data_IF_713933704796
#
_entry.id   IF_713933704796
#
_cell.length_a   1.000
_cell.length_b   1.000
_cell.length_c   1.000
_cell.angle_alpha   90.00
_cell.angle_beta   90.00
_cell.angle_gamma   90.00
#
_symmetry.space_group_name_H-M   'P 1'
#
loop_
_entity.id
_entity.type
_entity.pdbx_description
1 polymer ?
#
# COMPACT_ATOMS: atom_id res chain seq x y z
N UNK A 1 6.01 -7.03 -8.66
CA UNK A 1 4.73 -7.31 -7.96
C UNK A 1 4.92 -8.81 -8.44
N UNK A 2 5.21 -9.85 -7.94
CA UNK A 2 5.21 -11.46 -8.27
C UNK A 2 3.84 -11.73 -9.01
N UNK A 3 3.18 -12.02 -9.45
CA UNK A 3 1.93 -13.15 -10.07
C UNK A 3 1.87 -13.95 -10.87
N UNK A 4 1.05 -14.89 -10.85
CA UNK A 4 0.69 -16.33 -11.83
C UNK A 4 -1.05 -16.18 -12.01
N UNK A 5 -1.63 -16.24 -12.74
CA UNK A 5 -2.76 -16.84 -13.28
C UNK A 5 -2.79 -17.78 -14.26
N UNK A 6 -3.84 -18.71 -13.89
CA UNK A 6 -4.08 -19.80 -15.00
C UNK A 6 -4.61 -19.18 -15.81
N UNK A 7 -4.37 -19.42 -17.54
CA UNK A 7 -5.58 -18.80 -18.88
C UNK A 7 -5.28 -20.41 -19.30
N UNK A 8 -6.50 -20.82 -20.54
CA UNK A 8 -6.43 -21.32 -21.44
C UNK A 8 -7.02 -20.52 -22.55
N UNK A 9 -6.06 -21.07 -23.22
CA UNK A 9 -6.41 -20.79 -24.95
C UNK A 9 -5.96 -21.96 -25.75
N UNK A 10 -6.82 -21.81 -27.41
CA UNK A 10 -7.34 -23.36 -27.77
C UNK A 10 -7.40 -24.80 -27.12
N UNK A 11 -7.57 -24.35 -25.79
CA UNK A 11 -8.33 -25.90 -24.71
C UNK A 11 -6.50 -26.46 -24.12
N UNK A 12 -5.29 -25.23 -24.54
CA UNK A 12 -3.88 -25.31 -23.74
C UNK A 12 -4.38 -24.85 -22.59
N UNK A 13 -4.20 -25.45 -21.24
CA UNK A 13 -4.07 -24.87 -20.03
C UNK A 13 -2.37 -24.08 -19.71
N UNK A 14 -1.96 -22.71 -19.45
CA UNK A 14 -1.08 -22.08 -18.88
C UNK A 14 -1.20 -21.33 -18.00
N UNK A 15 0.13 -21.41 -17.27
CA UNK A 15 0.43 -20.23 -16.33
C UNK A 15 1.00 -18.96 -17.07
N UNK A 16 0.09 -17.65 -16.41
CA UNK A 16 0.64 -16.29 -16.99
C UNK A 16 1.16 -15.57 -15.64
N UNK A 17 2.29 -14.59 -15.97
CA UNK A 17 2.38 -13.66 -15.23
C UNK A 17 3.85 -13.07 -15.22
N UNK A 18 4.27 -12.38 -14.11
CA UNK A 18 5.41 -11.92 -13.66
C UNK A 18 6.06 -12.73 -12.28
N UNK A 19 7.06 -13.61 -13.02
CA UNK A 19 8.32 -14.28 -11.85
C UNK A 19 9.49 -13.60 -11.12
N UNK A 20 9.01 -13.20 -9.98
CA UNK A 20 9.93 -12.82 -9.22
C UNK A 20 10.31 -11.26 -8.85
N UNK A 21 10.75 -10.51 -7.82
CA UNK A 21 10.78 -9.56 -7.56
C UNK A 21 11.70 -8.47 -8.66
N UNK A 22 12.27 -9.40 -9.05
CA UNK A 22 14.03 -9.08 -9.86
C UNK A 22 13.99 -9.27 -11.15
N UNK A 23 12.86 -9.70 -12.02
CA UNK A 23 13.05 -10.15 -13.14
C UNK A 23 11.28 -9.22 -13.71
N UNK A 24 11.55 -8.10 -14.62
CA UNK A 24 10.39 -7.76 -14.35
C UNK A 24 9.05 -7.69 -15.87
N UNK A 25 9.63 -8.92 -16.74
CA UNK A 25 9.46 -9.83 -17.48
C UNK A 25 8.24 -10.57 -17.74
N UNK A 26 7.10 -9.92 -17.73
CA UNK A 26 5.99 -10.87 -18.29
C UNK A 26 6.26 -12.42 -18.96
N UNK A 27 5.43 -13.80 -18.81
CA UNK A 27 6.22 -14.93 -19.05
C UNK A 27 4.76 -15.99 -19.12
N UNK A 28 4.98 -17.13 -19.91
CA UNK A 28 3.88 -18.35 -19.77
C UNK A 28 5.10 -19.00 -19.24
N UNK A 29 4.33 -19.92 -17.90
CA UNK A 29 4.53 -21.09 -17.49
C UNK A 29 4.10 -21.90 -18.41
N UNK A 30 4.71 -23.13 -18.43
CA UNK A 30 4.37 -24.31 -19.55
C UNK A 30 4.33 -25.48 -18.30
N UNK A 31 3.53 -26.50 -18.12
CA UNK A 31 3.66 -27.43 -17.28
C UNK A 31 4.05 -28.58 -18.31
N UNK A 32 5.13 -28.99 -18.42
CA UNK A 32 5.77 -30.45 -19.43
C UNK A 32 5.16 -31.68 -18.23
N UNK A 33 4.52 -31.84 -17.16
CA UNK A 33 3.87 -32.86 -16.92
C UNK A 33 2.25 -32.97 -17.37
N UNK A 34 1.92 -32.20 -18.15
CA UNK A 34 0.73 -32.12 -18.23
C UNK A 34 0.89 -33.03 -19.88
N UNK A 35 0.04 -34.07 -19.76
CA UNK A 35 -0.39 -35.42 -20.60
C UNK A 35 -0.62 -34.55 -22.10
N UNK A 36 -1.60 -33.89 -22.32
CA UNK A 36 -2.39 -32.91 -23.91
C UNK A 36 -0.78 -32.08 -24.12
N UNK A 37 -0.28 -31.22 -23.25
CA UNK A 37 1.06 -30.70 -23.67
C UNK A 37 2.26 -31.21 -23.98
N UNK A 38 2.59 -32.67 -23.89
CA UNK A 38 3.53 -33.76 -24.00
C UNK A 38 3.20 -33.99 -25.25
N UNK A 39 2.14 -34.37 -25.56
CA UNK A 39 1.85 -34.88 -26.81
C UNK A 39 1.38 -34.51 -27.84
N UNK A 40 1.19 -32.74 -27.61
CA UNK A 40 0.97 -31.56 -28.51
C UNK A 40 2.77 -31.53 -28.60
N UNK A 41 3.47 -31.63 -28.09
CA UNK A 41 4.89 -31.24 -28.54
C UNK A 41 5.57 -32.42 -29.34
N UNK A 42 5.51 -33.14 -28.63
CA UNK A 42 5.17 -34.69 -29.37
C UNK A 42 5.28 -34.70 -30.86
N UNK A 43 3.69 -33.85 -31.06
CA UNK A 43 3.21 -34.68 -32.61
C UNK A 43 3.20 -33.21 -33.19
N UNK A 44 4.26 -31.75 -32.72
CA UNK A 44 4.29 -30.86 -33.47
C UNK A 44 3.37 -29.50 -33.34
N UNK A 45 2.05 -30.32 -32.99
CA UNK A 45 0.71 -29.50 -32.64
C UNK A 45 0.75 -28.29 -32.73
N UNK A 46 0.33 -27.51 -33.84
CA UNK A 46 -0.01 -26.40 -34.40
C UNK A 46 -0.24 -25.22 -33.63
N UNK A 47 -1.80 -26.02 -33.22
CA UNK A 47 -2.86 -25.16 -32.08
C UNK A 47 -2.41 -24.71 -31.47
N UNK A 48 -1.30 -25.74 -30.57
CA UNK A 48 -0.37 -25.40 -29.33
C UNK A 48 0.49 -24.49 -29.47
N UNK A 49 1.16 -24.32 -30.02
CA UNK A 49 2.77 -23.24 -30.40
C UNK A 49 1.48 -21.87 -31.13
N UNK A 50 0.48 -21.90 -31.86
CA UNK A 50 -0.60 -21.05 -32.26
C UNK A 50 -0.98 -20.51 -30.95
N UNK A 51 -1.59 -21.25 -29.94
CA UNK A 51 -1.80 -20.52 -28.32
C UNK A 51 -0.80 -19.80 -27.72
N UNK A 52 0.71 -20.51 -27.44
CA UNK A 52 1.61 -19.87 -26.92
C UNK A 52 1.71 -18.29 -27.38
N UNK A 53 2.27 -18.51 -28.69
CA UNK A 53 1.97 -16.91 -29.38
C UNK A 53 0.91 -16.40 -29.06
N UNK A 54 -0.45 -16.35 -29.44
CA UNK A 54 -1.43 -15.92 -29.06
C UNK A 54 -1.30 -14.89 -27.28
N UNK A 55 -1.15 -15.81 -26.39
CA UNK A 55 -0.81 -15.14 -25.22
C UNK A 55 0.13 -14.28 -25.14
N UNK A 56 1.61 -14.49 -25.76
CA UNK A 56 2.02 -13.27 -25.65
C UNK A 56 1.70 -12.21 -26.31
N UNK A 57 1.26 -12.24 -27.78
CA UNK A 57 0.69 -11.25 -28.14
C UNK A 57 0.15 -10.42 -27.45
N UNK A 58 -0.60 -10.84 -26.25
CA UNK A 58 -1.64 -10.19 -25.28
C UNK A 58 -1.04 -10.07 -24.25
N UNK A 59 0.04 -10.33 -23.90
CA UNK A 59 0.59 -10.03 -22.78
C UNK A 59 0.56 -8.42 -22.01
N UNK A 60 0.82 -7.37 -22.84
CA UNK A 60 0.43 -6.21 -22.39
C UNK A 60 -0.52 -6.27 -21.56
N UNK A 61 -1.46 -6.73 -22.11
CA UNK A 61 -3.16 -6.66 -22.03
C UNK A 61 -3.68 -7.43 -20.94
N UNK A 62 -3.23 -8.51 -21.00
CA UNK A 62 -3.34 -9.46 -19.71
C UNK A 62 -2.73 -9.14 -18.42
N UNK A 63 -1.53 -8.72 -18.70
CA UNK A 63 -0.83 -7.71 -17.55
C UNK A 63 -1.54 -6.26 -17.09
N UNK A 64 -2.16 -5.57 -17.81
CA UNK A 64 -2.48 -4.70 -17.46
C UNK A 64 -4.69 -5.01 -16.92
N UNK A 65 -4.67 -5.76 -17.54
CA UNK A 65 -6.02 -6.01 -16.85
C UNK A 65 -5.84 -6.83 -15.50
N UNK A 66 -4.89 -7.48 -15.33
CA UNK A 66 -4.44 -7.77 -13.96
C UNK A 66 -3.78 -6.60 -12.79
N UNK A 67 -3.27 -5.58 -13.29
CA UNK A 67 -2.51 -4.97 -12.29
C UNK A 67 -3.87 -3.97 -12.28
N UNK A 68 -4.84 -3.33 -13.18
CA UNK A 68 -6.35 -2.99 -12.75
C UNK A 68 -6.92 -3.26 -11.85
N UNK A 69 -7.37 -4.44 -11.80
CA UNK A 69 -8.18 -5.46 -11.09
C UNK A 69 -7.39 -5.57 -9.41
N UNK A 70 -6.06 -4.79 -9.18
CA UNK A 70 -5.44 -4.85 -7.74
C UNK A 70 -4.54 -3.40 -7.64
N UNK A 71 -5.02 -3.06 -8.42
CA UNK A 71 -4.50 -1.15 -8.73
C UNK A 71 -4.34 -0.67 -7.00
N UNK A 72 -5.74 -0.64 -6.14
CA UNK A 72 -5.99 0.32 -5.19
C UNK A 72 -5.42 -0.80 -3.75
N UNK A 73 -5.57 -1.83 -4.34
CA UNK A 73 -4.94 -2.67 -3.03
C UNK A 73 -3.44 -2.94 -3.24
N UNK A 74 -2.30 -2.79 -4.02
CA UNK A 74 -1.14 -2.76 -4.25
C UNK A 74 -0.27 -1.78 -4.66
N UNK A 75 -0.86 -0.91 -5.41
CA UNK A 75 -0.39 0.35 -5.89
C UNK A 75 -1.11 1.39 -4.50
N UNK A 76 -1.81 1.87 -4.24
CA UNK A 76 -2.47 2.51 -3.16
C UNK A 76 -1.87 2.33 -1.74
N UNK A 77 -2.16 0.73 -1.53
CA UNK A 77 -2.31 0.43 -0.04
C UNK A 77 -2.42 0.80 0.76
N UNK A 78 -4.32 1.84 0.61
CA UNK A 78 -4.99 2.50 1.61
C UNK A 78 -4.84 4.10 1.50
N UNK A 79 -3.94 4.37 1.31
CA UNK A 79 -2.54 5.84 0.90
C UNK A 79 -4.30 6.80 0.11
N UNK A 80 -5.58 6.07 -0.38
CA UNK A 80 -5.80 6.47 -1.16
C UNK A 80 -5.45 7.05 -2.73
N UNK A 81 -6.37 7.61 -3.50
CA UNK A 81 -6.21 7.95 -4.66
C UNK A 81 -4.85 9.35 -4.91
N UNK A 82 -4.48 10.00 -3.53
CA UNK A 82 -3.60 11.24 -4.08
C UNK A 82 -2.30 10.81 -3.32
N UNK A 83 -2.07 9.37 -3.17
CA UNK A 83 -0.86 8.80 -3.18
C UNK A 83 -0.13 8.46 -4.84
N UNK A 84 -0.64 8.66 -5.55
CA UNK A 84 -0.46 8.38 -7.21
C UNK A 84 0.79 9.20 -7.33
N UNK A 85 -0.21 10.26 -7.38
CA UNK A 85 1.10 11.70 -7.45
C UNK A 85 2.03 11.79 -6.49
N UNK A 86 1.54 11.08 -5.60
CA UNK A 86 2.21 11.56 -4.33
C UNK A 86 3.57 10.97 -4.15
N UNK A 87 3.89 9.68 -4.68
CA UNK A 87 4.69 8.35 -3.80
C UNK A 87 5.21 8.03 -4.72
N UNK A 88 4.85 8.03 -6.32
CA UNK A 88 5.48 7.04 -7.44
C UNK A 88 6.28 8.69 -8.41
N UNK A 89 7.33 7.73 -9.07
CA UNK A 89 8.36 8.60 -9.35
C UNK A 89 7.78 8.25 -10.95
N UNK A 90 8.15 9.62 -11.72
CA UNK A 90 7.75 9.87 -13.32
C UNK A 90 7.51 8.03 -14.12
N UNK A 91 8.24 7.94 -14.12
CA UNK A 91 8.43 6.23 -15.08
C UNK A 91 7.34 4.96 -14.15
N UNK A 92 7.09 4.76 -13.08
CA UNK A 92 6.22 4.41 -12.54
C UNK A 92 5.00 4.85 -13.31
N UNK A 93 4.14 6.26 -13.20
CA UNK A 93 3.13 7.06 -13.21
C UNK A 93 3.06 7.03 -15.04
N UNK A 94 3.86 7.10 -15.67
CA UNK A 94 3.93 6.72 -17.57
C UNK A 94 3.61 5.03 -17.76
N UNK A 95 4.33 4.20 -16.65
CA UNK A 95 3.85 2.63 -16.61
C UNK A 95 2.29 2.29 -16.16
N UNK A 96 1.87 3.32 -15.28
CA UNK A 96 0.44 3.14 -14.94
C UNK A 96 -0.33 3.82 -16.23
N UNK A 97 -0.03 4.89 -16.65
CA UNK A 97 -0.85 6.04 -17.88
C UNK A 97 -1.02 4.48 -18.72
N UNK A 98 0.41 4.02 -19.43
CA UNK A 98 0.17 3.48 -20.42
C UNK A 98 -0.78 1.74 -20.04
N UNK A 99 -0.51 1.03 -19.43
CA UNK A 99 -1.67 0.26 -18.79
C UNK A 99 -3.34 0.34 -18.48
N UNK A 100 -3.47 1.64 -18.26
CA UNK A 100 -4.79 1.81 -18.17
C UNK A 100 -5.32 2.51 -19.41
N UNK A 101 -4.40 3.06 -20.01
CA UNK A 101 -4.94 3.02 -21.64
C UNK A 101 -5.09 1.57 -22.27
N UNK A 102 -4.31 0.90 -22.44
CA UNK A 102 -4.66 -0.77 -22.47
C UNK A 102 -5.70 -1.15 -22.18
N UNK A 103 -6.05 -0.91 -20.74
CA UNK A 103 -7.42 -1.51 -20.59
C UNK A 103 -8.83 -0.98 -20.92
N UNK A 104 -8.50 1.07 -21.34
CA UNK A 104 -9.49 1.55 -21.56
C UNK A 104 -9.55 1.18 -23.80
N UNK A 105 -8.82 0.21 -24.11
CA UNK A 105 -8.88 -0.23 -25.59
C UNK A 105 -9.34 -1.30 -25.31
N UNK A 106 -8.89 -2.26 -24.09
CA UNK A 106 -9.21 -3.42 -24.60
C UNK A 106 -11.26 -4.00 -24.37
N UNK A 107 -11.47 -5.15 -25.38
CA UNK A 107 -12.38 -5.62 -24.96
C UNK A 107 -13.11 -6.22 -24.03
N UNK A 108 -11.84 -6.84 -23.39
CA UNK A 108 -11.68 -8.14 -22.25
C UNK A 108 -12.10 -7.01 -20.56
N UNK A 109 -11.54 -5.60 -20.89
CA UNK A 109 -12.24 -5.23 -19.44
C UNK A 109 -13.68 -5.14 -18.90
N UNK A 110 -13.18 -5.66 -17.89
CA UNK A 110 -14.91 -5.39 -16.94
C UNK A 110 -14.85 -3.99 -16.77
N UNK A 111 -16.15 -2.97 -15.90
CA UNK A 111 -16.36 -2.32 -15.48
C UNK A 111 -15.20 -1.88 -14.02
N UNK A 112 -15.16 -2.49 -13.45
CA UNK A 112 -14.79 -2.32 -12.39
C UNK A 112 -13.21 -1.76 -12.80
N UNK A 113 -12.45 -2.56 -13.94
CA UNK A 113 -10.73 -2.19 -14.78
C UNK A 113 -10.85 -1.23 -15.27
N UNK A 114 -12.31 -0.71 -16.05
CA UNK A 114 -12.29 0.27 -16.68
C UNK A 114 -12.41 1.74 -15.95
N UNK A 115 -12.96 1.48 -14.46
CA UNK A 115 -13.34 2.40 -13.97
C UNK A 115 -11.77 2.98 -13.00
N UNK A 116 -10.71 1.64 -12.80
CA UNK A 116 -9.64 2.06 -12.32
C UNK A 116 -8.90 2.91 -13.52
N UNK A 117 -8.61 2.41 -14.12
CA UNK A 117 -8.27 2.92 -15.72
C UNK A 117 -8.64 4.03 -16.09
N UNK A 118 -9.92 4.64 -15.82
CA UNK A 118 -10.00 5.54 -16.10
C UNK A 118 -10.04 7.02 -15.05
N UNK A 119 -9.75 6.16 -13.76
CA UNK A 119 -9.44 7.17 -12.99
C UNK A 119 -7.97 7.58 -12.49
N UNK A 120 -7.27 6.67 -13.14
CA UNK A 120 -5.75 6.68 -13.51
C UNK A 120 -5.50 8.01 -14.41
N UNK A 121 -6.18 8.10 -15.35
CA UNK A 121 -6.08 8.81 -15.83
C UNK A 121 -6.65 10.68 -15.73
N UNK A 122 -7.31 10.44 -15.15
CA UNK A 122 -7.84 11.75 -14.60
C UNK A 122 -7.21 12.26 -13.28
N UNK A 123 -6.83 11.31 -12.90
CA UNK A 123 -5.82 11.51 -11.40
C UNK A 123 -4.37 12.34 -12.74
N UNK A 124 -3.82 11.42 -13.45
CA UNK A 124 -2.44 11.98 -14.02
C UNK A 124 -2.92 13.16 -14.81
N UNK A 125 -4.12 13.62 -15.71
CA UNK A 125 -4.60 14.31 -16.48
C UNK A 125 -4.86 16.05 -15.18
N UNK A 126 -4.84 15.83 -13.72
CA UNK A 126 -5.50 16.69 -13.00
C UNK A 126 -6.77 17.04 -13.05
N UNK A 127 -7.55 16.23 -13.94
CA UNK A 127 -8.99 16.77 -13.72
C UNK A 127 -9.95 15.89 -12.35
N UNK A 128 -9.06 14.87 -11.89
CA UNK A 128 -10.10 14.01 -11.71
C UNK A 128 -10.16 14.90 -9.97
N UNK A 129 -11.56 14.92 -9.56
CA UNK A 129 -11.69 15.37 -8.15
C UNK A 129 -11.76 14.63 -6.96
N UNK A 130 -10.76 15.31 -6.42
CA UNK A 130 -10.51 14.21 -4.91
C UNK A 130 -11.50 14.18 -3.81
N UNK A 131 -12.29 13.09 -3.39
CA UNK A 131 -13.34 13.36 -1.91
C UNK A 131 -12.18 14.21 -1.02
N UNK A 132 -13.14 14.64 -0.03
CA UNK A 132 -12.68 15.83 0.74
C UNK A 132 -11.42 14.86 1.72
N UNK A 133 -10.75 14.86 2.67
CA UNK A 133 -9.92 14.58 3.02
C UNK A 133 -10.68 13.76 4.21
N UNK A 134 -10.37 12.57 4.80
CA UNK A 134 -11.31 11.86 5.70
C UNK A 134 -11.51 12.98 6.85
N UNK A 135 -12.41 13.31 7.18
CA UNK A 135 -12.69 14.19 8.77
C UNK A 135 -11.87 13.71 10.11
N UNK A 136 -10.46 13.89 10.29
CA UNK A 136 -10.14 13.42 11.09
C UNK A 136 -10.79 13.66 12.30
N UNK A 137 -10.87 12.60 13.54
CA UNK A 137 -11.87 12.85 14.72
C UNK A 137 -11.29 13.64 16.02
N UNK A 138 -12.23 14.20 16.55
CA UNK A 138 -11.69 14.68 17.45
C UNK A 138 -11.04 14.40 18.54
N UNK A 139 -10.27 13.24 18.73
CA UNK A 139 -9.42 12.29 19.34
C UNK A 139 -7.86 12.71 17.94
N UNK A 140 -8.00 12.21 17.39
CA UNK A 140 -7.10 12.98 15.94
C UNK A 140 -6.50 14.01 16.04
N UNK A 141 -7.43 15.41 15.78
CA UNK A 141 -7.56 16.21 15.53
C UNK A 141 -6.56 17.01 17.07
N UNK A 142 -6.85 16.09 18.05
CA UNK A 142 -6.41 16.49 19.80
C UNK A 142 -5.05 16.05 19.87
N UNK A 143 -4.60 14.79 19.08
CA UNK A 143 -3.60 14.12 19.11
C UNK A 143 -2.82 14.77 18.07
N UNK A 144 -2.84 15.48 17.38
CA UNK A 144 -2.25 16.19 16.31
C UNK A 144 -1.73 17.62 16.86
N UNK A 145 -2.64 18.16 17.49
CA UNK A 145 -2.29 19.45 18.08
C UNK A 145 -1.10 19.08 19.22
N UNK A 146 -1.46 18.04 20.09
CA UNK A 146 -0.84 17.82 21.03
C UNK A 146 0.70 17.25 21.00
N UNK A 147 1.48 16.81 19.74
CA UNK A 147 2.43 16.46 19.10
C UNK A 147 3.14 17.91 18.76
N UNK A 148 2.25 18.55 17.95
CA UNK A 148 3.02 19.87 17.89
C UNK A 148 3.34 20.48 18.41
N UNK A 149 2.83 20.61 20.12
CA UNK A 149 3.01 21.23 21.68
C UNK A 149 4.03 20.25 22.21
N UNK A 150 4.06 19.37 22.31
CA UNK A 150 4.71 18.17 23.27
C UNK A 150 6.35 18.78 23.67
N UNK A 151 7.46 19.08 22.25
CA UNK A 151 8.18 19.69 22.87
C UNK A 151 8.17 20.91 23.85
N UNK A 152 7.38 21.63 23.73
CA UNK A 152 7.20 23.19 24.40
C UNK A 152 6.59 22.84 25.75
N UNK A 153 5.77 22.14 25.77
CA UNK A 153 5.08 21.28 26.82
C UNK A 153 5.78 20.66 27.92
N UNK A 154 6.38 19.52 27.37
CA UNK A 154 7.69 18.83 27.70
C UNK A 154 9.00 19.89 28.89
N UNK A 155 9.82 20.33 28.00
CA UNK A 155 10.38 21.81 28.79
C UNK A 155 9.92 22.41 29.66
N UNK A 156 8.58 23.10 29.83
CA UNK A 156 7.58 23.88 30.61
C UNK A 156 7.51 23.23 32.16
N UNK A 157 6.94 21.49 31.87
CA UNK A 157 7.00 20.81 32.92
C UNK A 157 8.18 20.46 33.55
N UNK A 158 9.39 20.36 32.81
CA UNK A 158 10.84 19.97 33.03
C UNK A 158 11.35 21.31 33.97
N UNK A 159 10.99 22.52 33.85
CA UNK A 159 11.33 23.90 34.39
C UNK A 159 10.36 23.76 35.97
N UNK A 160 8.98 23.54 35.35
CA UNK A 160 8.23 23.70 36.95
C UNK A 160 8.65 22.66 37.69
N UNK A 161 8.76 21.32 37.57
CA UNK A 161 9.09 20.30 38.30
C UNK A 161 10.18 19.63 38.56
N UNK A 162 11.24 20.44 37.79
CA UNK A 162 12.69 20.43 37.81
C UNK A 162 13.45 19.21 37.43
N UNK A 163 13.27 18.32 36.37
CA UNK A 163 13.70 17.48 35.74
C UNK A 163 13.35 15.56 36.28
N UNK A 164 12.47 15.38 37.34
CA UNK A 164 11.90 14.76 37.58
C UNK A 164 11.24 13.50 37.66
N UNK A 165 10.82 12.63 37.84
CA UNK A 165 9.92 11.38 37.40
C UNK A 165 8.78 11.53 38.75
N UNK A 166 7.79 11.91 38.10
CA UNK A 166 6.49 12.20 38.57
C UNK A 166 6.35 11.00 39.85
N UNK A 167 6.84 9.76 39.47
CA UNK A 167 6.40 8.78 40.13
C UNK A 167 7.62 8.03 41.38
N UNK A 168 8.76 7.79 40.96
CA UNK A 168 9.64 7.68 41.72
C UNK A 168 10.81 8.82 42.12
N UNK A 169 10.42 9.88 41.74
CA UNK A 169 11.68 11.12 41.89
C UNK A 169 12.67 11.09 41.20
N UNK A 170 13.26 9.63 40.52
CA UNK A 170 14.46 10.30 39.91
C UNK A 170 14.98 11.25 38.59
N UNK A 171 15.97 11.91 38.78
CA UNK A 171 16.03 12.57 38.12
C UNK A 171 17.07 12.33 37.04
N UNK A 172 16.42 11.60 35.46
CA UNK A 172 17.51 11.44 34.63
C UNK A 172 17.48 12.21 33.59
N UNK A 173 17.95 13.37 33.46
CA UNK A 173 17.73 13.84 32.35
C UNK A 173 17.11 13.89 30.79
N UNK A 174 17.74 12.69 30.57
CA UNK A 174 17.58 12.17 29.09
C UNK A 174 16.38 10.71 29.00
N UNK A 175 15.99 10.66 29.89
CA UNK A 175 14.79 9.43 29.95
C UNK A 175 13.43 9.47 30.27
N UNK A 176 13.17 10.49 30.52
CA UNK A 176 11.57 11.50 30.88
C UNK A 176 11.08 11.35 29.96
N UNK A 177 9.50 10.90 29.60
CA UNK A 177 8.60 10.72 28.66
C UNK A 177 7.53 11.65 29.21
N UNK A 178 6.90 12.62 28.07
CA UNK A 178 6.15 13.04 28.68
C UNK A 178 4.59 12.51 28.53
N UNK A 179 4.40 12.13 29.32
CA UNK A 179 2.35 11.47 29.39
C UNK A 179 1.65 12.20 30.03
N UNK A 180 0.13 11.26 29.85
CA UNK A 180 -0.96 11.97 30.73
C UNK A 180 -0.67 11.45 32.24
N UNK A 181 -1.11 11.90 32.65
CA UNK A 181 -1.56 11.19 34.15
C UNK A 181 -2.81 10.13 34.51
N UNK A 182 -4.13 10.78 33.46
CA UNK A 182 -5.06 10.16 33.42
C UNK A 182 -5.51 9.79 31.94
N UNK A 183 -5.53 8.43 31.60
CA UNK A 183 -5.55 8.27 30.20
C UNK A 183 -7.26 8.44 29.86
N UNK A 184 -7.93 8.05 30.58
CA UNK A 184 -9.50 8.56 30.46
C UNK A 184 -9.80 10.17 29.92
N UNK A 185 -9.23 11.26 30.22
CA UNK A 185 -8.74 12.50 29.80
C UNK A 185 -8.77 12.71 28.68
N UNK A 186 -8.76 13.04 27.55
CA UNK A 186 -8.42 13.19 26.02
C UNK A 186 -8.08 14.67 26.13
N UNK A 187 -7.81 15.46 26.95
CA UNK A 187 -7.10 16.97 27.09
C UNK A 187 -6.07 16.17 27.49
N UNK A 188 -5.08 17.09 26.53
CA UNK A 188 -3.37 17.58 26.95
C UNK A 188 -3.06 18.74 27.18
N UNK A 189 -4.19 19.23 28.41
CA UNK A 189 -3.34 20.28 28.90
C UNK A 189 -2.73 20.11 30.00
N UNK A 190 -1.47 21.37 30.39
CA UNK A 190 -0.12 21.16 31.44
C UNK A 190 -0.60 20.03 32.66
N UNK A 191 -1.68 20.42 33.18
CA UNK A 191 -2.50 20.10 34.65
C UNK A 191 -2.54 18.03 34.35
N UNK A 192 -3.14 18.09 33.16
CA UNK A 192 -3.22 16.00 32.96
C UNK A 192 -1.27 15.86 32.60
N UNK A 193 -0.60 16.39 32.55
CA UNK A 193 0.63 15.75 31.89
C UNK A 193 1.81 15.86 33.15
N UNK A 194 2.57 14.91 32.80
CA UNK A 194 3.47 14.30 34.09
C UNK A 194 4.62 13.88 33.29
N UNK A 195 5.62 13.82 33.60
CA UNK A 195 7.16 13.33 33.35
C UNK A 195 7.21 11.87 34.08
N UNK A 196 7.73 11.05 33.00
CA UNK A 196 7.97 9.67 34.05
C UNK A 196 9.32 9.28 33.60
N UNK A 197 9.92 8.09 33.91
CA UNK A 197 10.91 7.55 33.35
C UNK A 197 10.71 6.15 32.56
N UNK A 198 11.98 5.68 32.02
CA UNK A 198 11.32 4.30 31.00
C UNK A 198 10.96 3.35 32.12
N UNK A 199 11.85 3.26 33.12
CA UNK A 199 11.49 2.26 34.27
C UNK A 199 9.48 2.46 34.72
N UNK A 200 9.43 3.39 35.01
CA UNK A 200 7.91 3.22 35.46
C UNK A 200 7.15 3.08 34.46
N UNK A 201 7.72 4.11 32.72
CA UNK A 201 6.43 3.42 32.03
C UNK A 201 6.19 1.82 31.92
N UNK A 202 7.12 1.11 31.92
CA UNK A 202 7.10 -0.36 31.52
C UNK A 202 6.39 -1.01 32.94
N UNK A 203 6.47 -0.14 33.43
CA UNK A 203 5.81 -1.12 35.13
C UNK A 203 4.47 -0.82 34.46
N UNK A 204 4.03 0.36 34.00
CA UNK A 204 2.31 0.77 34.11
C UNK A 204 2.20 -0.15 32.85
N UNK A 205 2.89 -0.52 31.56
CA UNK A 205 2.20 -1.24 30.39
C UNK A 205 2.33 -2.57 30.61
N UNK A 206 2.40 -3.04 31.76
CA UNK A 206 3.20 -4.47 32.13
C UNK A 206 1.46 -4.95 32.64
N UNK A 207 0.67 -3.65 33.34
CA UNK A 207 -0.19 -3.79 34.06
C UNK A 207 -1.83 -3.22 33.61
N UNK A 208 -1.67 -3.38 32.41
CA UNK A 208 -2.72 -3.09 31.17
C UNK A 208 -3.12 -4.56 30.10
#
# INVERSE_FOLDING_TARGET
MSYSMNIEVNEFPFQFGRMGYQTPSIGIFIDFSNVKIKEAIETGNENFYNAIKSVLSQGDEIDALYEMTNFEHYALQGHGWRALTEYYDFASLEKFKFQAELVLASKHANEEQLRVARTIIDVLNGTYKFPPPPEKSPEEKAKAAFERKKPKLKLKLTIDRGYKCDQCGNSTENSLCLIRRDNSILNYEIDNLVLRCRKCMNKMRSKQ
#
